data_IF_858668699785
#
_entry.id   IF_858668699785
#
_cell.length_a   1.000
_cell.length_b   1.000
_cell.length_c   1.000
_cell.angle_alpha   90.00
_cell.angle_beta   90.00
_cell.angle_gamma   90.00
#
_symmetry.space_group_name_H-M   'P 1'
#
loop_
_entity.id
_entity.type
_entity.pdbx_description
1 polymer ?
#
# COMPACT_ATOMS: atom_id res chain seq x y z
N UNK A 1 -2.02 4.76 22.09
CA UNK A 1 -2.20 5.93 20.96
C UNK A 1 -2.28 5.10 19.34
N UNK A 2 -3.47 4.89 19.14
CA UNK A 2 -4.30 4.10 17.85
C UNK A 2 -4.18 4.66 16.77
N UNK A 3 -3.44 3.33 16.03
CA UNK A 3 -3.21 3.51 15.03
C UNK A 3 -4.54 2.78 14.82
N UNK A 4 -4.91 3.71 13.18
CA UNK A 4 -6.43 3.81 12.11
C UNK A 4 -6.00 2.55 12.04
N UNK A 5 -6.59 1.03 11.65
CA UNK A 5 -6.52 -0.09 11.11
C UNK A 5 -7.68 -0.15 10.12
N UNK A 6 -7.60 -0.68 9.02
CA UNK A 6 -8.17 -0.43 7.73
C UNK A 6 -8.45 -1.91 7.39
N UNK A 7 -9.26 -2.91 7.79
CA UNK A 7 -9.86 -4.12 6.97
C UNK A 7 -10.52 -4.23 6.10
N UNK A 8 -10.11 -5.61 5.30
CA UNK A 8 -11.64 -5.68 4.11
C UNK A 8 -12.09 -4.67 3.28
N UNK A 9 -11.05 -3.96 3.04
CA UNK A 9 -11.22 -2.73 1.94
C UNK A 9 -10.48 -2.58 0.82
N UNK A 10 -11.38 -2.73 -0.53
CA UNK A 10 -11.40 -2.99 -1.96
C UNK A 10 -10.82 -1.19 -2.42
N UNK A 11 -9.46 -1.09 -2.87
CA UNK A 11 -8.99 0.22 -3.43
C UNK A 11 -8.84 -0.32 -4.65
N UNK A 12 -9.45 0.41 -5.81
CA UNK A 12 -9.38 -0.02 -7.34
C UNK A 12 -9.07 2.03 -7.78
N UNK A 13 -8.11 1.65 -8.79
CA UNK A 13 -7.68 2.73 -9.69
C UNK A 13 -7.39 4.10 -8.51
N UNK A 14 -7.02 3.98 -7.12
CA UNK A 14 -6.39 4.88 -6.39
C UNK A 14 -5.09 5.14 -6.74
N UNK A 15 -4.85 6.51 -6.58
CA UNK A 15 -3.61 7.33 -6.44
C UNK A 15 -2.61 7.38 -5.56
N UNK A 16 -1.28 6.85 -5.23
CA UNK A 16 -0.15 7.55 -3.81
C UNK A 16 -1.10 8.84 -3.22
N UNK A 17 -1.41 9.56 -3.54
CA UNK A 17 -2.23 10.56 -3.15
C UNK A 17 -3.04 10.82 -2.10
N UNK A 18 -4.46 9.52 -2.18
CA UNK A 18 -5.20 9.39 -1.67
C UNK A 18 -4.76 8.26 -0.64
N UNK A 19 -3.80 8.08 -0.41
CA UNK A 19 -3.20 7.13 0.81
C UNK A 19 -2.30 8.20 1.45
N UNK A 20 -0.92 8.45 0.83
CA UNK A 20 0.01 9.23 1.20
C UNK A 20 -0.23 10.30 2.42
N UNK A 21 0.56 10.33 3.22
CA UNK A 21 0.64 10.70 4.78
C UNK A 21 -0.78 10.33 5.76
N UNK A 22 -1.46 9.59 5.54
CA UNK A 22 -2.17 8.45 6.34
C UNK A 22 -1.33 7.71 7.40
N UNK A 23 -1.16 7.72 8.12
CA UNK A 23 -0.40 6.82 9.11
C UNK A 23 -1.61 5.84 9.76
N UNK A 24 -1.78 4.65 8.83
CA UNK A 24 -2.66 3.25 9.17
C UNK A 24 -2.50 2.19 8.45
N UNK A 25 -2.87 1.47 9.26
CA UNK A 25 -2.42 -0.21 8.90
C UNK A 25 -3.62 -0.22 7.91
N UNK A 26 -3.57 -0.82 6.58
CA UNK A 26 -4.31 -1.85 5.93
C UNK A 26 -4.04 -3.31 6.07
N UNK A 27 -5.33 -4.15 6.77
CA UNK A 27 -4.96 -5.30 6.99
C UNK A 27 -6.14 -6.31 5.70
N UNK A 28 -5.65 -7.02 5.26
CA UNK A 28 -6.74 -8.25 4.21
C UNK A 28 -7.32 -7.27 2.80
N UNK A 29 -6.83 -6.03 2.88
CA UNK A 29 -7.23 -5.41 1.61
C UNK A 29 -6.77 -5.35 0.42
N UNK A 30 -7.32 -5.14 -0.54
CA UNK A 30 -6.73 -5.39 -1.89
C UNK A 30 -6.97 -4.06 -2.80
N UNK A 31 -5.86 -4.08 -3.77
CA UNK A 31 -5.01 -2.78 -4.50
C UNK A 31 -5.52 -3.61 -6.00
N UNK A 32 -6.30 -2.57 -6.61
CA UNK A 32 -6.34 -2.74 -8.33
C UNK A 32 -6.13 -1.98 -8.53
N UNK A 33 -5.26 -2.14 -10.01
CA UNK A 33 -5.09 -1.31 -10.85
C UNK A 33 -4.98 0.77 -10.84
N UNK A 34 -4.47 0.41 -9.40
CA UNK A 34 -3.81 1.44 -8.55
C UNK A 34 -2.35 2.09 -8.97
N UNK A 35 -2.24 3.73 -9.14
CA UNK A 35 -1.14 4.11 -9.39
C UNK A 35 -0.37 4.46 -7.98
N UNK A 36 0.61 3.88 -7.50
CA UNK A 36 1.15 4.38 -6.07
C UNK A 36 2.77 4.38 -6.46
N UNK A 37 2.96 4.97 -7.77
CA UNK A 37 4.21 5.60 -7.88
C UNK A 37 4.49 6.69 -7.21
N UNK A 38 5.83 7.10 -6.84
CA UNK A 38 6.21 8.21 -5.81
C UNK A 38 5.67 8.12 -4.63
N UNK A 39 4.38 6.96 -3.81
CA UNK A 39 3.82 7.27 -2.99
C UNK A 39 5.36 7.45 -1.98
N UNK A 40 4.65 8.28 -0.58
CA UNK A 40 5.29 7.93 0.38
C UNK A 40 4.10 7.60 1.25
N UNK A 41 4.53 6.30 1.42
CA UNK A 41 4.19 5.21 2.39
C UNK A 41 4.83 4.86 3.82
N UNK A 42 5.61 6.48 4.20
CA UNK A 42 6.12 6.20 5.35
C UNK A 42 5.37 6.08 6.44
N UNK A 43 5.07 5.51 7.24
CA UNK A 43 3.95 5.01 8.21
C UNK A 43 2.91 4.36 8.46
N UNK A 44 2.74 4.34 6.58
CA UNK A 44 1.58 3.02 6.05
C UNK A 44 2.07 1.60 6.59
N UNK A 45 1.33 0.89 7.17
CA UNK A 45 1.31 -0.81 7.16
C UNK A 45 0.79 -1.54 6.54
N UNK A 46 0.80 -2.19 5.51
CA UNK A 46 0.10 -3.25 4.90
C UNK A 46 0.63 -4.66 4.87
N UNK A 47 -0.78 -5.28 5.70
CA UNK A 47 -0.31 -6.34 6.40
C UNK A 47 -1.39 -7.67 5.57
N UNK A 48 -1.52 -8.53 5.00
CA UNK A 48 -1.81 -9.81 4.36
C UNK A 48 -2.71 -8.78 2.82
N UNK A 49 -2.24 -7.58 2.27
CA UNK A 49 -2.82 -6.84 1.64
C UNK A 49 -2.87 -7.36 0.08
N UNK A 50 -3.33 -7.60 -0.86
CA UNK A 50 -3.05 -7.84 -2.32
C UNK A 50 -3.65 -6.75 -3.02
N UNK A 51 -2.12 -6.63 -4.35
CA UNK A 51 -1.79 -5.48 -5.10
C UNK A 51 -2.29 -6.67 -6.17
N UNK A 52 -2.82 -6.18 -7.02
CA UNK A 52 -2.98 -6.12 -8.92
C UNK A 52 -3.45 -5.62 -9.99
N UNK A 53 -2.39 -5.25 -10.72
CA UNK A 53 -2.04 -4.96 -11.76
C UNK A 53 -1.61 -2.44 -11.24
N UNK A 54 -1.12 -3.10 -10.07
CA UNK A 54 -0.49 -1.13 -9.48
C UNK A 54 0.67 -1.17 -9.56
N UNK A 55 0.71 0.18 -9.88
CA UNK A 55 2.31 0.89 -10.21
C UNK A 55 2.97 0.82 -8.94
N UNK A 56 4.27 0.14 -8.67
CA UNK A 56 4.54 0.26 -7.44
C UNK A 56 6.25 0.78 -7.34
N UNK A 57 6.15 1.57 -8.58
CA UNK A 57 7.53 1.95 -9.19
C UNK A 57 7.85 3.22 -8.36
N UNK A 58 8.57 2.78 -6.60
CA UNK A 58 9.56 3.35 -6.17
C UNK A 58 10.71 4.16 -6.47
N UNK A 59 11.08 5.64 -6.90
CA UNK A 59 12.07 6.17 -7.03
C UNK A 59 12.49 6.22 -5.74
N UNK A 60 14.17 5.74 -6.42
CA UNK A 60 14.73 5.51 -4.64
C UNK A 60 15.17 4.07 -3.83
N UNK A 61 16.47 3.50 -3.79
CA UNK A 61 17.02 2.52 -3.07
C UNK A 61 16.51 3.03 -1.81
N UNK A 62 15.54 2.00 -1.49
CA UNK A 62 14.78 1.16 -0.05
C UNK A 62 14.62 -0.17 0.01
N UNK A 63 15.34 -0.85 0.97
CA UNK A 63 15.44 -2.02 1.15
C UNK A 63 14.53 -2.65 1.83
N UNK A 64 13.26 -2.98 0.90
CA UNK A 64 12.22 -3.61 0.87
C UNK A 64 12.34 -5.15 0.96
N UNK A 65 11.88 -5.07 2.64
CA UNK A 65 11.46 -6.48 2.75
C UNK A 65 10.28 -7.42 2.78
N UNK A 66 9.68 -7.48 1.56
CA UNK A 66 8.45 -7.91 0.94
C UNK A 66 8.25 -8.98 0.93
N UNK A 67 7.69 -9.35 2.60
CA UNK A 67 6.98 -10.58 2.84
C UNK A 67 5.59 -10.58 2.33
N UNK A 68 6.11 -11.38 1.03
CA UNK A 68 4.96 -12.01 0.53
C UNK A 68 4.81 -11.79 -1.45
N UNK A 69 5.72 -12.16 -1.72
CA UNK A 69 5.90 -11.91 -3.44
C UNK A 69 5.70 -13.17 -3.75
N UNK A 70 4.67 -13.28 -5.00
CA UNK A 70 4.31 -14.93 -5.66
C UNK A 70 4.20 -14.69 -7.18
N UNK A 71 5.38 -14.64 -7.91
CA UNK A 71 6.14 -14.44 -9.15
C UNK A 71 5.15 -13.96 -10.33
#
# INVERSE_FOLDING_TARGET
MISEIIEDETFIKITADAIAGRKCTYENCEFINCDLSYAHLSGIVFITCRFEGCNLSFDTFIRYRVTGYSV
#
